data_IF_302256483527
#
_entry.id   IF_302256483527
#
_cell.length_a   1.000
_cell.length_b   1.000
_cell.length_c   1.000
_cell.angle_alpha   90.00
_cell.angle_beta   90.00
_cell.angle_gamma   90.00
#
_symmetry.space_group_name_H-M   'P 1'
#
loop_
_entity.id
_entity.type
_entity.pdbx_description
1 polymer ?
#
# COMPACT_ATOMS: atom_id res chain seq x y z
N UNK A 1 8.82 7.00 16.30
CA UNK A 1 7.97 7.79 15.75
C UNK A 1 6.51 7.54 16.05
N UNK A 2 5.77 8.85 15.60
CA UNK A 2 4.30 8.74 15.68
C UNK A 2 3.63 7.51 15.05
N UNK A 3 2.55 7.22 14.85
CA UNK A 3 1.79 6.36 14.30
C UNK A 3 1.62 6.92 12.96
N UNK A 4 1.56 8.23 12.40
CA UNK A 4 1.60 9.05 11.43
C UNK A 4 3.03 8.60 10.55
N UNK A 5 4.32 8.90 11.52
CA UNK A 5 5.53 9.02 10.65
C UNK A 5 5.01 6.95 10.45
N UNK A 6 5.16 6.37 11.09
CA UNK A 6 4.57 4.74 10.57
C UNK A 6 4.12 4.62 9.31
N UNK A 7 2.54 4.87 8.93
CA UNK A 7 1.84 5.00 8.13
C UNK A 7 2.79 5.57 6.63
N UNK A 8 3.85 6.89 6.77
CA UNK A 8 4.02 6.94 5.81
C UNK A 8 5.38 6.43 5.65
N UNK A 9 6.05 5.76 6.57
CA UNK A 9 7.37 4.64 6.46
C UNK A 9 6.48 3.50 5.56
N UNK A 10 5.71 3.09 5.68
CA UNK A 10 4.94 1.97 5.12
C UNK A 10 5.16 2.21 4.06
N UNK A 11 4.56 3.48 3.11
CA UNK A 11 4.33 3.37 1.81
C UNK A 11 5.59 3.52 1.11
N UNK A 12 6.67 4.43 1.97
CA UNK A 12 8.12 4.72 1.09
C UNK A 12 9.04 3.77 1.05
N UNK A 13 8.65 2.59 2.15
CA UNK A 13 9.71 1.02 2.19
C UNK A 13 8.79 0.36 1.75
N UNK A 14 7.34 0.44 1.05
CA UNK A 14 7.07 -0.10 0.18
C UNK A 14 7.87 0.31 -1.27
N UNK A 15 7.47 1.15 -1.85
CA UNK A 15 8.47 2.08 -2.86
C UNK A 15 9.50 1.75 -3.23
N UNK A 16 10.47 1.92 -2.26
CA UNK A 16 11.63 1.85 -2.06
C UNK A 16 12.43 -0.01 -1.87
N UNK A 17 11.28 -1.02 -1.52
CA UNK A 17 11.82 -2.18 -1.66
C UNK A 17 10.99 -3.36 -2.91
N UNK A 18 10.18 -3.01 -3.32
CA UNK A 18 9.21 -3.49 -4.06
C UNK A 18 8.61 -2.98 -4.93
N UNK A 19 8.01 -1.67 -5.16
CA UNK A 19 7.32 -0.93 -6.19
C UNK A 19 8.75 0.05 -7.23
N UNK A 20 9.91 0.43 -6.82
CA UNK A 20 10.95 0.37 -7.58
C UNK A 20 12.11 -0.68 -8.07
N UNK A 21 11.56 -2.03 -7.40
CA UNK A 21 12.35 -2.91 -8.00
C UNK A 21 11.65 -3.48 -9.27
N UNK A 22 12.77 -4.61 -9.70
CA UNK A 22 11.77 -5.80 -10.58
C UNK A 22 10.95 -7.27 -9.54
N UNK A 23 10.69 -6.65 -8.12
CA UNK A 23 9.86 -7.28 -7.33
C UNK A 23 8.60 -6.98 -7.26
N UNK A 24 8.16 -6.17 -8.23
CA UNK A 24 6.56 -5.88 -8.78
C UNK A 24 6.05 -6.33 -9.48
N UNK A 25 7.07 -7.07 -10.46
CA UNK A 25 6.39 -8.21 -11.80
C UNK A 25 5.84 -9.55 -11.13
N UNK A 26 6.49 -9.91 -10.00
CA UNK A 26 5.55 -10.99 -9.24
C UNK A 26 4.09 -11.11 -8.31
N UNK A 27 4.06 -9.49 -8.19
CA UNK A 27 3.13 -9.33 -7.59
C UNK A 27 1.66 -9.58 -8.73
N UNK A 28 2.16 -8.64 -9.97
CA UNK A 28 1.21 -8.78 -11.52
C UNK A 28 1.30 -9.84 -11.83
N UNK A 29 2.74 -10.81 -12.03
CA UNK A 29 2.02 -12.40 -12.38
C UNK A 29 1.48 -13.28 -10.94
N UNK A 30 1.13 -12.97 -10.11
CA UNK A 30 0.11 -13.41 -9.25
C UNK A 30 -1.38 -13.06 -9.25
N UNK A 31 -1.34 -11.70 -10.26
CA UNK A 31 -2.53 -11.29 -10.42
C UNK A 31 -3.72 -11.76 -11.30
N UNK A 32 -2.02 -12.00 -12.38
CA UNK A 32 -3.11 -12.53 -13.68
C UNK A 32 -2.90 -14.29 -13.39
N UNK A 33 -1.65 -14.91 -13.42
CA UNK A 33 -1.78 -15.79 -13.71
C UNK A 33 -2.10 -17.22 -12.17
N UNK A 34 -2.58 -16.46 -11.23
CA UNK A 34 -2.56 -17.35 -9.81
C UNK A 34 -3.81 -18.09 -9.85
N UNK A 35 -4.60 -18.76 -10.75
CA UNK A 35 -5.79 -19.59 -11.24
C UNK A 35 -5.21 -20.60 -11.73
N UNK A 36 -3.90 -20.30 -12.72
CA UNK A 36 -3.42 -21.26 -13.28
C UNK A 36 -2.01 -22.06 -12.33
N UNK A 37 -1.38 -21.69 -11.38
CA UNK A 37 -0.68 -21.94 -10.27
C UNK A 37 -1.08 -21.89 -8.88
N UNK A 38 -2.13 -22.57 -8.59
CA UNK A 38 -2.78 -22.21 -7.27
C UNK A 38 -1.88 -22.38 -5.98
N UNK A 39 -0.99 -23.67 -5.97
CA UNK A 39 0.26 -23.53 -4.89
C UNK A 39 1.00 -22.47 -4.87
N UNK A 40 1.65 -21.86 -5.77
CA UNK A 40 2.32 -20.50 -5.98
C UNK A 40 1.80 -19.68 -5.46
N UNK A 41 0.26 -19.39 -5.99
CA UNK A 41 -0.81 -18.26 -5.63
C UNK A 41 -0.43 -18.47 -4.15
N UNK A 42 -0.75 -19.65 -3.14
CA UNK A 42 -0.56 -19.73 -2.06
C UNK A 42 0.13 -19.91 -1.40
N UNK A 43 1.71 -19.59 -2.02
CA UNK A 43 2.78 -19.48 -1.44
C UNK A 43 3.02 -18.12 -1.03
N UNK A 44 2.47 -17.50 -2.46
CA UNK A 44 2.60 -15.71 -2.58
C UNK A 44 1.66 -15.20 -1.62
N UNK A 45 0.40 -16.09 -1.76
CA UNK A 45 -0.27 -14.81 -0.33
C UNK A 45 0.17 -15.42 1.00
N UNK A 46 0.87 -16.14 1.76
CA UNK A 46 1.01 -16.66 2.61
C UNK A 46 2.62 -15.62 3.00
N UNK A 47 3.75 -15.81 2.13
CA UNK A 47 4.58 -15.36 2.35
C UNK A 47 4.62 -13.63 2.02
N UNK A 48 4.10 -13.03 1.09
CA UNK A 48 3.70 -11.59 1.23
C UNK A 48 2.44 -11.05 1.08
N UNK A 49 1.40 -11.47 1.01
CA UNK A 49 0.49 -10.54 1.04
C UNK A 49 -0.05 -10.36 2.54
N UNK A 50 -0.34 -11.63 3.20
CA UNK A 50 -0.43 -11.28 4.99
C UNK A 50 0.26 -11.12 5.60
N UNK A 51 1.83 -11.38 5.25
CA UNK A 51 2.69 -10.34 6.34
C UNK A 51 2.77 -8.78 5.25
N UNK A 52 2.17 -8.22 4.78
CA UNK A 52 1.65 -7.01 4.46
C UNK A 52 0.60 -6.49 5.33
N UNK A 53 -0.09 -7.63 4.76
CA UNK A 53 -1.79 -7.03 5.95
C UNK A 53 -1.61 -6.73 6.93
N UNK A 54 -0.99 -7.74 8.07
CA UNK A 54 -0.34 -7.47 9.40
C UNK A 54 0.17 -6.54 9.21
N UNK A 55 1.41 -6.01 8.96
CA UNK A 55 2.05 -5.21 9.53
C UNK A 55 0.81 -3.91 9.05
N UNK A 56 0.66 -3.57 8.45
CA UNK A 56 -0.32 -2.05 8.02
C UNK A 56 -1.36 -2.07 9.18
N UNK A 57 -2.09 -3.83 9.54
CA UNK A 57 -3.04 -4.03 10.64
C UNK A 57 -2.86 -2.89 12.10
N UNK A 58 -1.11 -3.85 12.24
CA UNK A 58 -0.66 -3.34 13.63
C UNK A 58 -0.54 -2.27 13.48
N UNK A 59 0.08 -1.30 12.36
CA UNK A 59 0.46 0.31 12.36
C UNK A 59 -0.62 1.27 13.14
N UNK A 60 -2.03 0.55 12.01
CA UNK A 60 -3.26 1.33 12.42
C UNK A 60 -3.75 1.02 13.57
N UNK A 61 -3.47 -0.32 14.16
CA UNK A 61 -4.31 -0.51 15.65
C UNK A 61 -3.66 -0.03 16.51
N UNK A 62 -2.34 0.34 16.76
CA UNK A 62 -1.18 1.11 17.24
C UNK A 62 -2.03 2.53 17.43
N UNK A 63 -2.04 2.92 16.34
CA UNK A 63 -2.48 4.58 16.28
C UNK A 63 -3.93 4.81 17.17
N UNK A 64 -4.32 3.90 16.65
CA UNK A 64 -6.20 3.58 17.70
C UNK A 64 -5.82 3.55 19.20
N UNK A 65 -4.74 2.46 19.46
CA UNK A 65 -4.90 2.16 20.59
C UNK A 65 -4.31 3.86 21.13
N UNK A 66 -3.33 4.60 20.78
CA UNK A 66 -2.55 5.79 21.12
C UNK A 66 -3.68 7.02 21.06
N UNK A 67 -4.91 6.45 20.33
CA UNK A 67 -5.86 8.01 20.41
C UNK A 67 -5.23 8.84 19.35
N UNK A 68 -4.07 8.40 18.59
CA UNK A 68 -3.68 9.42 17.52
C UNK A 68 -4.18 9.47 15.94
N UNK A 69 -4.99 7.96 15.80
CA UNK A 69 -5.86 7.76 14.71
C UNK A 69 -7.04 7.55 14.93
N UNK A 70 -7.93 8.06 14.46
CA UNK A 70 -9.98 7.75 14.82
C UNK A 70 -10.21 6.49 14.91
N UNK A 71 -11.02 5.86 15.16
CA UNK A 71 -11.43 4.53 15.17
C UNK A 71 -11.85 4.07 13.75
N UNK A 72 -11.11 3.02 13.64
CA UNK A 72 -11.49 2.68 12.33
C UNK A 72 -11.45 1.32 12.48
N UNK A 73 -12.50 0.48 11.02
CA UNK A 73 -12.71 -0.95 10.88
C UNK A 73 -11.26 -1.36 10.21
N UNK A 74 -10.38 -2.25 10.87
CA UNK A 74 -8.96 -2.58 10.44
C UNK A 74 -9.27 -3.60 9.47
N UNK A 75 -10.65 -4.23 8.93
CA UNK A 75 -10.39 -5.30 8.08
C UNK A 75 -10.52 -4.57 6.67
N UNK A 76 -11.10 -3.55 6.93
CA UNK A 76 -11.36 -2.25 5.75
C UNK A 76 -10.65 -1.99 5.43
N UNK A 77 -9.88 -1.02 6.66
CA UNK A 77 -9.14 0.08 6.62
C UNK A 77 -7.39 0.27 5.94
N UNK A 78 -7.23 -1.58 6.18
CA UNK A 78 -5.80 -1.41 5.72
C UNK A 78 -5.57 -1.22 3.97
N UNK A 79 -6.87 -1.17 3.26
CA UNK A 79 -6.91 -1.24 2.10
C UNK A 79 -6.66 0.36 1.57
N UNK A 80 -6.47 1.39 2.28
CA UNK A 80 -6.35 2.67 2.58
C UNK A 80 -4.72 2.84 2.42
N UNK A 81 -4.05 2.27 2.34
CA UNK A 81 -2.51 2.08 2.58
C UNK A 81 -2.33 1.14 1.65
N UNK A 82 -3.21 -0.19 1.50
CA UNK A 82 -2.87 -1.12 0.03
C UNK A 82 -3.16 -1.02 -1.18
N UNK A 83 -4.19 -0.31 -1.47
CA UNK A 83 -4.66 0.27 -2.79
C UNK A 83 -3.92 1.24 -3.78
N UNK A 84 -3.70 2.36 -3.36
CA UNK A 84 -2.82 2.97 -4.01
C UNK A 84 -1.31 2.41 -4.40
N UNK A 85 -0.81 1.91 -3.68
CA UNK A 85 0.02 0.65 -4.04
C UNK A 85 0.16 -0.48 -5.12
N UNK A 86 -1.32 -0.81 -4.87
CA UNK A 86 -0.97 -1.73 -6.00
C UNK A 86 -1.57 -0.91 -7.21
N UNK A 87 -2.11 0.33 -7.31
CA UNK A 87 -2.70 1.26 -8.19
C UNK A 87 -1.02 1.12 -9.21
N UNK A 88 -0.06 1.64 -8.37
CA UNK A 88 1.73 1.57 -8.72
C UNK A 88 1.83 0.83 -9.35
N UNK A 89 1.56 -0.48 -8.57
CA UNK A 89 2.53 -2.18 -8.95
C UNK A 89 1.21 -2.09 -10.66
N UNK A 90 0.53 -1.78 -10.94
CA UNK A 90 -0.08 -2.20 -12.31
C UNK A 90 0.20 -1.18 -13.42
N UNK A 91 0.35 0.37 -12.95
CA UNK A 91 0.44 0.78 -13.64
C UNK A 91 1.81 1.20 -13.97
N UNK A 92 2.76 0.58 -13.56
CA UNK A 92 4.20 0.67 -14.26
C UNK A 92 4.15 0.37 -15.10
N UNK A 93 3.55 -1.23 -15.49
CA UNK A 93 4.03 -1.84 -16.87
C UNK A 93 3.32 -1.58 -17.86
N UNK A 94 2.15 -0.52 -17.83
CA UNK A 94 1.58 0.16 -18.63
C UNK A 94 1.48 1.70 -18.35
N UNK A 95 2.52 2.89 -18.38
CA UNK A 95 1.63 3.62 -18.16
C UNK A 95 0.97 4.65 -18.57
N UNK A 96 1.01 4.60 -20.27
CA UNK A 96 -0.05 4.90 -20.85
C UNK A 96 -1.46 5.07 -20.91
N UNK A 97 -1.79 3.57 -20.67
CA UNK A 97 -3.38 2.85 -20.48
C UNK A 97 -4.08 3.69 -19.42
N UNK A 98 -3.12 3.67 -18.15
CA UNK A 98 -3.64 3.97 -16.48
C UNK A 98 -3.34 5.60 -16.47
N UNK A 99 -2.30 6.08 -17.28
CA UNK A 99 -2.43 7.75 -17.05
C UNK A 99 -2.30 8.33 -17.82
N UNK A 100 -3.26 9.24 -18.48
CA UNK A 100 -2.80 9.47 -20.01
C UNK A 100 -2.01 10.83 -20.02
N UNK A 101 -1.14 11.16 -19.12
CA UNK A 101 0.24 11.58 -19.09
C UNK A 101 1.63 11.28 -18.09
N UNK A 102 1.69 9.84 -18.63
CA UNK A 102 2.32 9.26 -17.88
C UNK A 102 3.77 9.98 -17.59
N UNK A 103 4.55 10.40 -18.52
CA UNK A 103 5.73 11.11 -18.88
C UNK A 103 6.06 12.17 -17.52
N UNK A 104 4.40 12.69 -16.88
CA UNK A 104 5.12 13.35 -15.78
C UNK A 104 4.50 13.07 -14.73
N UNK A 105 3.82 12.27 -14.39
CA UNK A 105 3.61 11.45 -13.18
C UNK A 105 4.96 10.98 -12.51
N UNK A 106 4.78 10.93 -11.22
CA UNK A 106 5.94 10.73 -10.24
C UNK A 106 5.26 9.47 -8.86
N UNK A 107 5.54 8.35 -9.54
CA UNK A 107 5.14 7.80 -8.19
C UNK A 107 5.53 8.06 -6.51
N UNK A 108 6.64 8.46 -6.52
CA UNK A 108 7.33 8.95 -5.58
C UNK A 108 6.35 10.44 -4.71
N UNK A 109 5.78 11.05 -5.82
CA UNK A 109 4.68 12.53 -5.57
C UNK A 109 3.74 11.78 -5.08
N UNK A 110 3.10 10.71 -6.26
CA UNK A 110 2.01 10.32 -5.99
C UNK A 110 1.94 9.38 -4.48
N UNK A 111 3.03 8.69 -4.25
CA UNK A 111 2.85 8.43 -2.72
C UNK A 111 2.77 9.07 -1.41
N UNK A 112 3.90 10.52 -1.76
CA UNK A 112 3.52 11.64 -0.82
C UNK A 112 2.19 12.22 -0.74
N UNK A 113 1.84 12.74 -1.21
CA UNK A 113 0.46 13.51 -1.87
C UNK A 113 -0.92 12.24 -1.05
N UNK A 114 -0.67 10.86 -1.78
CA UNK A 114 -1.34 9.79 -0.94
C UNK A 114 -1.10 9.54 0.67
N UNK A 115 -0.45 9.66 1.04
CA UNK A 115 0.01 9.20 2.34
C UNK A 115 -0.57 10.10 3.08
N UNK A 116 -0.21 11.75 2.51
CA UNK A 116 -0.77 13.08 3.26
C UNK A 116 -2.32 12.80 3.35
N UNK A 117 -3.07 12.49 2.11
CA UNK A 117 -4.73 12.68 1.84
C UNK A 117 -5.25 11.87 3.11
N UNK A 118 -4.49 10.32 2.79
CA UNK A 118 -4.82 9.65 3.62
C UNK A 118 -4.72 9.58 5.57
N UNK A 119 -4.07 10.18 5.75
CA UNK A 119 -3.51 11.32 7.70
C UNK A 119 -4.07 12.09 7.78
N UNK A 120 -4.94 13.42 6.85
CA UNK A 120 -5.94 14.07 7.18
C UNK A 120 -6.80 13.49 7.16
N UNK A 121 -7.27 12.39 6.61
CA UNK A 121 -8.85 11.83 6.68
C UNK A 121 -8.60 10.48 8.03
N UNK A 122 -7.15 10.41 8.70
CA UNK A 122 -7.62 9.01 9.84
C UNK A 122 -6.89 9.59 11.24
N UNK A 123 -6.10 10.61 11.36
CA UNK A 123 -5.73 11.69 12.69
C UNK A 123 -7.11 12.20 13.42
N UNK A 124 -6.87 12.26 14.56
CA UNK A 124 -8.09 12.57 14.98
C UNK A 124 -7.53 13.79 15.00
N UNK A 125 -8.73 14.91 14.86
CA UNK A 125 -8.30 16.35 14.88
C UNK A 125 -8.63 17.28 16.16
N UNK A 126 -7.57 17.69 16.40
CA UNK A 126 -8.14 18.30 17.83
C UNK A 126 -8.94 19.88 17.18
N UNK A 127 -10.00 19.78 18.59
CA UNK A 127 -10.98 20.89 18.72
C UNK A 127 -10.75 21.88 18.57
#
# INVERSE_FOLDING_TARGET
GTSQELVRYCFETWWQRIGSTRAVGLGRLMLSEANNFPEIASFYRHEVVEPGHRLIRRVLQRGMDRGELRPLDLDHAVYLVLAPLMFLMFSQSTPSVCIPNAERFSPQEYIRVQADNVLQGLCVRSA
#
